data_IF_589843784541
#
_entry.id   IF_589843784541
#
_cell.length_a   1.000
_cell.length_b   1.000
_cell.length_c   1.000
_cell.angle_alpha   90.00
_cell.angle_beta   90.00
_cell.angle_gamma   90.00
#
_symmetry.space_group_name_H-M   'P 1'
#
loop_
_entity.id
_entity.type
_entity.pdbx_description
1 polymer ?
#
# COMPACT_ATOMS: atom_id res chain seq x y z
N UNK A 1 -15.44 -3.12 -6.74
CA UNK A 1 -13.85 -4.12 -7.32
C UNK A 1 -14.52 -5.27 -6.12
N UNK A 2 -14.15 -6.00 -6.84
CA UNK A 2 -14.35 -7.67 -6.21
C UNK A 2 -13.12 -8.68 -5.33
N UNK A 3 -12.74 -7.23 -4.63
CA UNK A 3 -11.29 -7.89 -3.96
C UNK A 3 -10.71 -7.37 -3.08
N UNK A 4 -9.70 -7.73 -2.10
CA UNK A 4 -9.52 -6.53 -1.14
C UNK A 4 -8.40 -5.62 -1.96
N UNK A 5 -8.60 -4.74 -1.28
CA UNK A 5 -7.80 -3.06 -1.55
C UNK A 5 -6.72 -2.42 -0.94
N UNK A 6 -4.99 -2.42 -1.14
CA UNK A 6 -4.74 -1.63 -0.67
C UNK A 6 -4.46 -0.11 -0.64
N UNK A 7 -4.41 0.72 0.12
CA UNK A 7 -4.38 2.11 -0.35
C UNK A 7 -3.02 2.56 0.33
N UNK A 8 -2.27 3.14 -0.51
CA UNK A 8 -0.95 3.36 -0.25
C UNK A 8 -0.87 4.84 0.66
N UNK A 9 -0.03 5.29 1.15
CA UNK A 9 0.00 6.64 2.39
C UNK A 9 0.49 7.58 1.04
N UNK A 10 0.33 9.14 1.38
CA UNK A 10 0.59 10.18 0.73
C UNK A 10 2.06 10.13 0.41
N UNK A 11 2.62 10.87 -0.67
CA UNK A 11 4.02 10.89 -1.07
C UNK A 11 4.87 11.51 0.12
N UNK A 12 4.19 12.51 1.10
CA UNK A 12 4.81 13.46 1.66
C UNK A 12 4.84 12.18 3.38
N UNK A 13 4.62 11.11 3.36
CA UNK A 13 4.08 10.16 4.65
C UNK A 13 3.02 10.59 4.99
N UNK A 14 1.53 11.18 4.68
CA UNK A 14 0.55 11.63 5.08
C UNK A 14 -0.15 10.02 5.05
N UNK A 15 -0.50 9.54 6.43
CA UNK A 15 -1.45 8.54 6.70
C UNK A 15 -2.89 8.79 6.65
N UNK A 16 -3.52 9.94 7.13
CA UNK A 16 -4.74 10.35 7.14
C UNK A 16 -5.30 10.00 5.62
N UNK A 17 -5.12 10.35 4.61
CA UNK A 17 -5.28 10.04 3.30
C UNK A 17 -5.49 8.83 2.96
N UNK A 18 -4.90 7.73 3.56
CA UNK A 18 -4.94 6.30 3.22
C UNK A 18 -5.99 5.87 4.38
N UNK A 19 -6.11 6.63 5.20
CA UNK A 19 -7.03 6.12 6.12
C UNK A 19 -8.37 6.39 5.83
N UNK A 20 -8.43 7.66 5.63
CA UNK A 20 -10.46 8.14 4.71
C UNK A 20 -10.69 7.43 3.64
N UNK A 21 -9.30 6.72 2.82
CA UNK A 21 -9.64 6.19 1.53
C UNK A 21 -10.34 4.71 2.16
N UNK A 22 -9.47 3.78 2.91
CA UNK A 22 -10.50 2.70 4.20
C UNK A 22 -11.76 2.82 4.08
N UNK A 23 -11.76 3.93 5.16
CA UNK A 23 -13.12 4.02 5.88
C UNK A 23 -14.47 4.91 4.56
N UNK A 24 -13.94 5.50 3.70
CA UNK A 24 -14.54 5.90 2.74
C UNK A 24 -15.21 4.36 1.85
N UNK A 25 -13.93 3.36 1.17
CA UNK A 25 -14.58 2.35 0.35
C UNK A 25 -15.71 1.32 1.04
N UNK A 26 -15.45 1.10 2.29
CA UNK A 26 -15.98 0.06 2.99
C UNK A 26 -17.78 0.90 3.23
N UNK A 27 -18.41 2.08 2.52
CA UNK A 27 -19.22 2.11 2.61
C UNK A 27 -19.70 1.73 0.80
N UNK A 28 -21.67 1.88 0.68
CA UNK A 28 -22.18 2.18 -0.90
C UNK A 28 -21.56 3.56 -0.83
N UNK A 29 -21.29 3.74 -2.76
CA UNK A 29 -21.42 4.40 -3.46
C UNK A 29 -22.28 4.80 -4.86
N UNK A 30 -22.86 5.60 -5.20
CA UNK A 30 -23.19 6.07 -6.59
C UNK A 30 -21.93 6.75 -7.43
N UNK A 31 -21.87 6.21 -8.68
CA UNK A 31 -21.00 7.30 -9.36
C UNK A 31 -21.38 6.55 -10.77
N UNK A 32 -21.17 7.72 -11.70
CA UNK A 32 -21.16 7.66 -13.05
C UNK A 32 -19.75 6.83 -13.73
N UNK A 33 -19.92 5.72 -14.51
CA UNK A 33 -18.86 5.17 -15.03
C UNK A 33 -19.65 4.19 -16.30
N UNK A 34 -18.76 3.57 -16.94
CA UNK A 34 -18.81 3.12 -18.17
C UNK A 34 -19.17 1.67 -18.31
N UNK A 35 -20.07 1.02 -19.01
CA UNK A 35 -20.57 -0.41 -18.92
C UNK A 35 -19.30 -1.24 -19.58
N UNK A 36 -19.64 -2.53 -19.26
CA UNK A 36 -18.54 -3.80 -20.40
C UNK A 36 -19.13 -3.49 -22.12
N UNK A 37 -19.96 -2.39 -22.42
CA UNK A 37 -20.74 -2.32 -23.44
C UNK A 37 -20.34 -1.34 -24.47
N UNK A 38 -19.57 -0.32 -23.00
CA UNK A 38 -18.93 1.14 -23.58
C UNK A 38 -19.84 2.19 -23.17
N UNK A 39 -21.25 1.92 -23.08
CA UNK A 39 -22.20 3.19 -22.60
C UNK A 39 -22.03 3.65 -21.57
N UNK A 40 -22.25 4.05 -21.18
CA UNK A 40 -22.39 5.35 -19.52
C UNK A 40 -23.52 4.84 -18.60
N UNK A 41 -23.39 4.59 -17.35
CA UNK A 41 -24.85 4.52 -16.55
C UNK A 41 -23.72 5.12 -15.02
N UNK A 42 -24.82 4.97 -14.66
CA UNK A 42 -24.58 5.25 -12.99
C UNK A 42 -24.68 4.09 -12.21
N UNK A 43 -23.89 3.70 -11.14
CA UNK A 43 -23.39 2.33 -10.85
C UNK A 43 -23.78 2.74 -9.41
N UNK A 44 -24.09 1.99 -8.43
CA UNK A 44 -24.34 1.52 -7.04
C UNK A 44 -23.11 0.56 -6.98
N UNK A 45 -22.42 0.59 -5.50
CA UNK A 45 -21.72 -0.15 -5.11
C UNK A 45 -21.87 -0.84 -3.52
N UNK A 46 -21.83 -1.83 -2.86
CA UNK A 46 -22.18 -2.56 -1.61
C UNK A 46 -21.24 -1.87 -0.46
N UNK A 47 -19.73 -1.15 -1.05
CA UNK A 47 -18.61 -1.11 -0.09
C UNK A 47 -17.59 -2.32 -0.30
N UNK A 48 -16.72 -1.76 0.08
CA UNK A 48 -15.81 -2.95 0.24
C UNK A 48 -14.73 -2.76 1.64
N UNK A 49 -15.09 -3.61 2.50
CA UNK A 49 -14.60 -3.90 4.14
C UNK A 49 -13.09 -4.26 4.05
N UNK A 50 -12.69 -4.95 3.03
CA UNK A 50 -11.85 -5.77 2.81
C UNK A 50 -10.26 -4.14 2.17
N UNK A 51 -10.59 -3.44 3.10
CA UNK A 51 -9.68 -2.26 2.63
C UNK A 51 -8.25 -2.62 3.44
N UNK A 52 -6.69 -2.01 3.27
CA UNK A 52 -6.16 -2.06 4.87
C UNK A 52 -5.09 -0.82 3.87
N UNK A 53 -4.45 -0.31 4.86
CA UNK A 53 -3.26 0.47 4.52
C UNK A 53 -2.01 0.21 4.36
N UNK A 54 -1.34 0.88 2.68
CA UNK A 54 -0.15 0.38 2.68
C UNK A 54 1.05 1.51 3.12
N UNK A 55 1.83 0.96 3.94
CA UNK A 55 3.21 1.77 4.22
C UNK A 55 4.13 1.71 2.80
N UNK A 56 4.51 2.90 2.54
CA UNK A 56 5.79 3.35 1.59
C UNK A 56 6.42 4.36 1.71
N UNK A 57 6.66 4.76 3.09
CA UNK A 57 7.59 6.10 3.45
C UNK A 57 6.87 7.09 3.17
N UNK A 58 7.55 8.15 3.07
CA UNK A 58 7.57 9.61 2.47
C UNK A 58 8.59 10.35 2.47
N UNK A 59 9.12 11.40 3.06
CA UNK A 59 9.66 12.37 2.68
C UNK A 59 10.90 11.20 4.25
N UNK A 60 10.31 10.43 5.18
CA UNK A 60 11.05 9.52 5.67
C UNK A 60 10.42 7.88 5.57
N UNK A 61 11.08 6.79 5.20
CA UNK A 61 10.77 5.79 5.87
C UNK A 61 9.80 5.81 6.76
N UNK A 62 8.71 4.82 6.81
CA UNK A 62 7.94 4.74 7.63
C UNK A 62 7.43 2.75 8.30
N UNK A 63 8.60 1.90 7.87
CA UNK A 63 8.28 0.62 8.10
C UNK A 63 8.41 0.43 9.52
N UNK A 64 9.11 1.09 10.36
CA UNK A 64 9.48 1.11 11.72
C UNK A 64 8.49 0.04 12.75
N UNK A 65 8.76 -0.14 14.13
CA UNK A 65 7.89 -0.62 14.74
C UNK A 65 6.94 0.39 15.42
N UNK A 66 7.64 2.07 15.66
CA UNK A 66 6.69 2.84 16.08
C UNK A 66 5.80 3.44 14.89
N UNK A 67 6.21 3.35 13.82
CA UNK A 67 5.23 3.57 12.24
C UNK A 67 4.21 2.84 12.34
N UNK A 68 4.14 1.41 12.51
CA UNK A 68 3.41 0.68 12.52
C UNK A 68 2.50 0.88 13.69
N UNK A 69 2.87 1.10 14.77
CA UNK A 69 2.10 1.58 16.08
C UNK A 69 0.93 2.60 16.06
N UNK A 70 1.22 3.65 15.31
CA UNK A 70 1.19 4.70 14.84
C UNK A 70 -0.29 4.60 13.82
N UNK A 71 0.06 4.28 12.83
CA UNK A 71 -0.68 3.47 11.98
C UNK A 71 -2.30 2.45 12.32
N UNK A 72 -1.52 1.70 13.27
CA UNK A 72 -2.90 0.74 13.89
C UNK A 72 -3.81 1.50 14.99
N UNK A 73 -3.03 2.20 15.51
CA UNK A 73 -3.50 3.08 16.25
C UNK A 73 -4.83 4.51 16.12
N UNK A 74 -4.04 4.59 14.48
CA UNK A 74 -5.24 5.39 14.08
C UNK A 74 -5.76 4.88 13.00
N UNK A 75 -5.68 3.68 12.79
CA UNK A 75 -7.43 2.86 11.85
C UNK A 75 -8.30 2.38 13.23
N UNK A 76 -8.21 2.26 14.69
CA UNK A 76 -8.52 1.34 14.73
C UNK A 76 -9.43 3.01 15.65
N UNK A 77 -8.76 4.14 15.85
CA UNK A 77 -9.47 5.64 16.32
C UNK A 77 -10.44 5.58 14.84
N UNK A 78 -10.26 5.24 14.14
CA UNK A 78 -11.16 5.55 13.07
C UNK A 78 -12.19 4.76 12.24
N UNK A 79 -12.44 3.92 13.63
CA UNK A 79 -12.94 2.43 13.38
C UNK A 79 -12.81 1.46 11.92
N UNK A 80 -11.62 1.48 11.75
CA UNK A 80 -10.80 0.48 10.63
C UNK A 80 -10.69 -0.99 11.49
N UNK A 81 -10.87 -2.14 10.87
CA UNK A 81 -9.74 -2.63 11.44
C UNK A 81 -8.12 -2.33 11.10
N UNK A 82 -6.86 -2.96 11.89
CA UNK A 82 -5.95 -2.51 12.45
C UNK A 82 -5.04 -3.70 11.80
N UNK A 83 -5.51 -3.41 10.17
CA UNK A 83 -4.62 -4.19 9.40
C UNK A 83 -3.50 -3.10 8.19
N UNK A 84 -2.36 -3.76 8.33
CA UNK A 84 -1.16 -2.84 7.42
C UNK A 84 -0.50 -4.00 6.13
N UNK A 85 -0.48 -3.14 5.38
CA UNK A 85 0.80 -3.77 4.50
C UNK A 85 1.97 -2.91 4.17
N UNK A 86 3.52 -3.66 4.46
CA UNK A 86 4.65 -2.52 4.39
C UNK A 86 5.34 -2.87 2.79
N UNK A 87 5.48 -1.46 2.04
CA UNK A 87 6.06 -1.82 0.80
C UNK A 87 7.81 -1.44 0.93
N UNK A 88 8.28 -2.49 0.72
CA UNK A 88 9.56 -2.33 1.38
C UNK A 88 10.36 -1.32 0.26
N UNK A 89 10.02 -1.17 -1.14
CA UNK A 89 10.47 -0.40 -2.32
C UNK A 89 10.15 1.58 -1.65
N UNK A 90 10.25 1.86 -3.03
CA UNK A 90 9.89 3.21 -2.95
C UNK A 90 10.59 4.21 -2.04
N UNK A 91 9.88 4.85 -1.14
CA UNK A 91 10.50 5.63 -0.03
C UNK A 91 11.26 5.02 1.12
N UNK A 92 10.54 3.99 1.70
CA UNK A 92 10.90 3.01 2.41
C UNK A 92 12.75 2.47 2.40
N UNK A 93 12.53 2.33 1.37
CA UNK A 93 14.09 1.84 0.40
C UNK A 93 15.17 2.79 -0.02
N UNK A 94 14.93 4.02 0.29
CA UNK A 94 14.97 5.82 0.14
C UNK A 94 15.59 5.50 -1.41
N UNK A 95 14.67 4.99 -2.04
CA UNK A 95 14.66 4.57 -3.70
C UNK A 95 15.94 4.20 -4.29
N UNK A 96 16.28 3.04 -3.26
CA UNK A 96 17.15 2.09 -3.56
C UNK A 96 16.90 0.50 -3.71
N UNK A 97 17.37 -0.16 -4.72
CA UNK A 97 16.23 -1.34 -4.80
C UNK A 97 16.66 -2.48 -3.93
N UNK A 98 18.54 -2.34 -3.21
CA UNK A 98 19.34 -2.84 -2.44
C UNK A 98 18.57 -2.99 -1.05
N UNK A 99 17.85 -1.64 -0.75
CA UNK A 99 17.45 -1.01 0.57
C UNK A 99 16.03 -2.19 1.02
N UNK A 100 15.27 -2.35 0.14
CA UNK A 100 14.46 -3.61 0.23
C UNK A 100 14.62 -4.40 1.01
N UNK A 101 16.01 -4.96 1.47
CA UNK A 101 16.85 -6.06 1.80
C UNK A 101 16.79 -6.04 3.21
N UNK A 102 17.24 -4.74 3.70
CA UNK A 102 17.21 -3.97 5.21
C UNK A 102 15.87 -3.70 5.77
N UNK A 103 14.83 -3.11 4.84
CA UNK A 103 13.28 -2.99 5.30
C UNK A 103 12.89 -4.67 5.66
N UNK A 104 13.40 -5.63 4.56
CA UNK A 104 12.54 -6.80 5.20
C UNK A 104 13.05 -7.41 6.19
N UNK A 105 14.36 -7.34 6.72
CA UNK A 105 15.16 -7.49 8.20
C UNK A 105 14.31 -7.24 8.93
N UNK A 106 14.10 -6.16 9.00
CA UNK A 106 13.41 -5.05 10.09
C UNK A 106 11.68 -5.74 10.36
N UNK A 107 10.88 -5.68 9.27
CA UNK A 107 10.00 -5.78 9.22
C UNK A 107 9.90 -7.80 9.73
N UNK A 108 10.56 -8.25 8.73
CA UNK A 108 10.42 -9.89 9.30
C UNK A 108 11.15 -10.10 11.14
N UNK A 109 11.89 -8.95 11.55
CA UNK A 109 12.02 -9.11 13.08
C UNK A 109 11.07 -8.80 14.16
N UNK A 110 10.38 -7.74 13.59
CA UNK A 110 9.14 -7.35 14.06
C UNK A 110 8.37 -8.38 14.30
N UNK A 111 7.92 -9.12 13.08
CA UNK A 111 6.96 -10.12 13.17
C UNK A 111 7.32 -11.64 14.28
N UNK A 112 9.26 -11.57 13.98
CA UNK A 112 9.68 -12.67 14.66
C UNK A 112 9.07 -12.15 16.36
N UNK A 113 9.17 -10.98 16.59
CA UNK A 113 8.91 -10.41 18.10
C UNK A 113 7.33 -10.66 18.42
N UNK A 114 6.55 -10.69 17.78
CA UNK A 114 5.16 -10.75 17.38
C UNK A 114 3.76 -9.85 17.18
N UNK A 115 4.22 -9.26 16.04
CA UNK A 115 3.78 -8.55 15.29
C UNK A 115 3.01 -8.79 14.34
N UNK A 116 1.70 -8.61 14.66
CA UNK A 116 0.07 -9.96 13.74
C UNK A 116 -0.56 -8.55 13.04
N UNK A 117 -0.26 -7.19 12.97
CA UNK A 117 -1.01 -6.36 12.27
C UNK A 117 -0.44 -6.43 10.82
N UNK A 118 0.77 -6.22 10.46
CA UNK A 118 1.42 -6.61 9.31
C UNK A 118 0.63 -7.75 8.58
N UNK A 119 -0.29 -7.93 8.04
CA UNK A 119 -0.64 -8.78 7.45
C UNK A 119 -0.48 -9.31 5.73
N UNK A 120 0.98 -8.29 5.54
CA UNK A 120 1.45 -8.39 3.86
C UNK A 120 2.34 -7.77 3.88
N UNK A 121 3.44 -8.27 3.11
CA UNK A 121 4.57 -6.80 2.56
C UNK A 121 4.55 -6.75 0.93
N UNK A 122 5.27 -5.90 0.35
CA UNK A 122 5.11 -5.40 -1.05
C UNK A 122 6.75 -5.24 -1.49
N UNK A 123 6.93 -6.12 -2.79
CA UNK A 123 8.75 -5.93 -2.57
C UNK A 123 8.59 -5.71 -4.55
N UNK A 124 9.62 -5.33 -4.67
CA UNK A 124 10.15 -5.27 -6.63
C UNK A 124 10.86 -5.63 -6.65
N UNK A 125 10.66 -6.90 -7.33
CA UNK A 125 11.46 -7.60 -8.26
C UNK A 125 11.49 -7.86 -9.24
N UNK A 126 12.40 -8.37 -10.11
CA UNK A 126 12.79 -8.83 -11.80
C UNK A 126 13.51 -10.11 -11.66
N UNK A 127 13.48 -11.00 -12.75
CA UNK A 127 14.36 -11.90 -13.27
C UNK A 127 16.21 -11.05 -12.81
N UNK A 128 16.40 -9.91 -13.34
CA UNK A 128 17.74 -9.30 -13.42
C UNK A 128 17.69 -8.01 -12.19
N UNK A 129 18.25 -7.81 -11.53
CA UNK A 129 18.24 -6.64 -10.54
C UNK A 129 18.36 -5.05 -11.27
N UNK A 130 17.86 -4.10 -10.57
CA UNK A 130 18.31 -2.48 -11.33
C UNK A 130 17.08 -1.84 -11.91
N UNK A 131 16.97 -1.06 -12.93
CA UNK A 131 16.34 -0.80 -13.62
C UNK A 131 16.96 -0.52 -15.00
N UNK A 132 16.59 -0.50 -16.50
CA UNK A 132 16.93 0.00 -17.49
C UNK A 132 16.17 1.15 -18.27
N UNK A 133 16.80 2.35 -18.32
CA UNK A 133 16.29 3.20 -19.55
C UNK A 133 16.29 2.95 -21.26
N UNK A 134 14.89 2.87 -21.31
CA UNK A 134 14.36 2.72 -22.91
C UNK A 134 15.33 3.76 -23.96
N UNK A 135 15.90 2.83 -24.64
CA UNK A 135 16.83 3.26 -25.60
C UNK A 135 16.45 2.87 -27.16
N UNK A 136 16.41 3.49 -27.75
CA UNK A 136 15.90 3.65 -29.45
C UNK A 136 16.78 2.56 -30.11
N UNK A 137 16.59 1.35 -30.76
CA UNK A 137 17.00 0.40 -30.82
C UNK A 137 18.44 -0.66 -30.44
N UNK A 138 18.08 -0.22 -29.09
CA UNK A 138 18.79 -1.42 -28.27
C UNK A 138 17.54 -2.28 -27.36
N UNK A 139 18.12 -3.87 -27.28
CA UNK A 139 17.35 -4.68 -26.79
C UNK A 139 16.93 -4.33 -25.33
N UNK A 140 16.22 -4.69 -24.49
CA UNK A 140 15.68 -4.76 -23.02
C UNK A 140 16.09 -5.98 -22.52
N UNK A 141 16.98 -6.18 -21.64
CA UNK A 141 17.44 -7.40 -20.88
C UNK A 141 16.98 -7.12 -19.78
#
# INVERSE_FOLDING_TARGET
>A
MSCPVGFKNGTDGNLKIAIDAVGAAAHPHHFLTVTKAGFLGIFETTGNEDGHVILRGGQSPNYDSESVNTVAQMLESAGCLPRLMVDFSHANSGKQHRGQITVGADVSSQLAQGENRVVGVMIESHIVEGRQDVVAGSDLV
#
